data_IF_419555316727
#
_entry.id   IF_419555316727
#
_cell.length_a   1.000
_cell.length_b   1.000
_cell.length_c   1.000
_cell.angle_alpha   90.00
_cell.angle_beta   90.00
_cell.angle_gamma   90.00
#
_symmetry.space_group_name_H-M   'P 1'
#
loop_
_entity.id
_entity.type
_entity.pdbx_description
1 polymer ?
#
# COMPACT_ATOMS: atom_id res chain seq x y z
N UNK A 1 -5.07 -4.10 23.22
CA UNK A 1 -5.79 -3.24 22.27
C UNK A 1 -6.71 -3.89 21.21
N UNK A 2 -7.68 -3.94 20.72
CA UNK A 2 -8.79 -3.91 20.11
C UNK A 2 -8.91 -3.55 18.47
N UNK A 3 -8.31 -3.88 17.25
CA UNK A 3 -8.31 -3.57 16.07
C UNK A 3 -8.78 -4.15 14.97
N UNK A 4 -9.60 -3.13 13.96
CA UNK A 4 -10.03 -3.75 12.39
C UNK A 4 -8.43 -3.39 11.39
N UNK A 5 -8.22 -4.37 10.94
CA UNK A 5 -8.16 -4.60 9.60
C UNK A 5 -8.25 -4.57 8.76
N UNK A 6 -8.91 -3.63 7.28
CA UNK A 6 -9.75 -3.67 6.34
C UNK A 6 -8.47 -4.21 5.25
N UNK A 7 -8.96 -4.71 3.91
CA UNK A 7 -7.95 -5.18 3.47
C UNK A 7 -6.82 -6.60 3.65
N UNK A 8 -7.02 -6.80 4.62
CA UNK A 8 -6.24 -7.61 5.57
C UNK A 8 -5.92 -9.00 4.67
N UNK A 9 -6.83 -9.54 3.83
CA UNK A 9 -5.66 -10.43 2.94
C UNK A 9 -4.95 -9.82 1.84
N UNK A 10 -4.43 -8.41 1.70
CA UNK A 10 -3.78 -8.05 1.20
C UNK A 10 -2.58 -7.99 1.04
N UNK A 11 -1.91 -7.28 0.49
CA UNK A 11 -0.37 -7.34 0.67
C UNK A 11 -0.07 -6.70 2.06
N UNK A 12 -0.01 -5.39 1.89
CA UNK A 12 0.16 -4.51 2.82
C UNK A 12 -0.71 -5.00 4.42
N UNK A 13 -2.03 -5.21 4.69
CA UNK A 13 -3.02 -5.50 5.14
C UNK A 13 -2.56 -6.79 6.01
N UNK A 14 -1.84 -7.84 5.25
CA UNK A 14 -1.55 -9.35 5.47
C UNK A 14 -0.29 -9.18 6.43
N UNK A 15 0.59 -8.31 6.59
CA UNK A 15 1.92 -8.09 7.35
C UNK A 15 1.69 -7.37 8.66
N UNK A 16 0.49 -6.13 8.45
CA UNK A 16 0.54 -5.60 9.31
C UNK A 16 -0.72 -6.46 10.62
N UNK A 17 -1.69 -7.36 9.80
CA UNK A 17 -2.68 -7.91 10.63
C UNK A 17 -1.51 -9.00 11.43
N UNK A 18 -0.51 -9.54 10.92
CA UNK A 18 0.57 -10.34 11.53
C UNK A 18 1.49 -9.70 12.68
N UNK A 19 1.45 -8.65 12.46
CA UNK A 19 2.56 -7.49 13.06
C UNK A 19 1.86 -6.83 14.56
N UNK A 20 0.18 -7.07 14.22
CA UNK A 20 -0.67 -6.78 15.55
C UNK A 20 -0.77 -7.87 16.26
N UNK A 21 -0.58 -9.17 16.06
CA UNK A 21 -1.08 -10.10 15.98
C UNK A 21 0.26 -10.25 17.19
N UNK A 22 1.82 -10.29 16.10
CA UNK A 22 2.52 -10.61 17.12
C UNK A 22 2.39 -9.54 18.24
N UNK A 23 2.68 -8.08 18.36
CA UNK A 23 2.17 -7.34 19.46
C UNK A 23 1.31 -7.82 20.63
N UNK A 24 0.52 -8.58 20.68
CA UNK A 24 -0.45 -9.05 21.54
C UNK A 24 -1.61 -8.31 21.22
N UNK A 25 -2.22 -7.57 19.94
CA UNK A 25 -3.35 -7.08 19.87
C UNK A 25 -4.02 -8.32 19.54
N UNK A 26 -5.88 -7.59 19.91
CA UNK A 26 -6.85 -8.08 19.15
C UNK A 26 -7.15 -7.96 18.20
N UNK A 27 -7.16 -8.62 16.88
CA UNK A 27 -7.97 -8.15 15.44
C UNK A 27 -8.98 -8.37 14.73
N UNK A 28 -9.84 -8.00 14.44
CA UNK A 28 -10.94 -8.42 13.55
C UNK A 28 -10.13 -8.29 11.92
N UNK A 29 -10.07 -9.09 11.35
CA UNK A 29 -9.42 -8.99 9.77
C UNK A 29 -10.60 -8.99 8.98
N UNK A 30 -10.50 -8.12 7.51
CA UNK A 30 -11.94 -8.14 7.38
C UNK A 30 -11.45 -8.07 5.49
N UNK A 31 -11.62 -8.82 4.67
CA UNK A 31 -11.38 -8.68 3.01
C UNK A 31 -12.72 -9.08 2.48
N UNK A 32 -12.71 -8.93 1.37
CA UNK A 32 -14.18 -9.05 0.29
C UNK A 32 -13.23 -10.32 -0.93
N UNK A 33 -11.54 -10.18 -0.53
CA UNK A 33 -11.28 -10.70 -1.43
C UNK A 33 -11.73 -10.75 -3.22
N UNK A 34 -11.69 -9.76 -3.80
CA UNK A 34 -11.68 -9.55 -5.02
C UNK A 34 -10.82 -10.33 -5.81
N UNK A 35 -11.77 -9.80 -7.20
CA UNK A 35 -10.62 -10.65 -7.96
C UNK A 35 -9.66 -10.13 -9.35
N UNK A 36 -9.57 -8.99 -8.68
CA UNK A 36 -8.32 -7.47 -9.16
C UNK A 36 -7.10 -8.88 -9.57
N UNK A 37 -6.52 -9.64 -8.71
CA UNK A 37 -5.24 -10.72 -8.42
C UNK A 37 -6.20 -12.44 -8.24
N UNK A 38 -5.53 -13.40 -8.57
CA UNK A 38 -5.77 -14.44 -7.75
C UNK A 38 -6.33 -14.63 -6.51
N UNK A 39 -7.38 -14.68 -6.11
CA UNK A 39 -7.99 -14.69 -4.69
C UNK A 39 -7.26 -15.82 -3.95
N UNK A 40 -6.55 -17.42 -4.47
CA UNK A 40 -5.86 -18.30 -3.63
C UNK A 40 -4.31 -17.74 -3.36
N UNK A 41 -4.29 -16.28 -3.63
CA UNK A 41 -2.89 -15.87 -3.20
C UNK A 41 -3.28 -14.92 -2.04
N UNK A 42 -4.43 -14.21 -1.78
CA UNK A 42 -5.21 -13.81 -0.41
C UNK A 42 -5.16 -14.67 0.45
N UNK A 43 -6.38 -15.71 0.37
CA UNK A 43 -5.87 -16.59 1.05
C UNK A 43 -4.55 -17.57 1.43
N UNK A 44 -3.83 -17.32 0.69
CA UNK A 44 -2.48 -17.84 1.27
C UNK A 44 -1.82 -16.75 1.90
N UNK A 45 -2.01 -15.03 2.30
CA UNK A 45 -1.46 -14.53 2.89
C UNK A 45 -2.18 -14.39 4.12
N UNK A 46 -3.18 -14.85 4.08
CA UNK A 46 -4.39 -14.69 5.30
C UNK A 46 -4.18 -16.28 6.29
N UNK A 47 -3.29 -16.91 5.88
CA UNK A 47 -3.20 -18.25 6.31
C UNK A 47 -3.05 -18.60 8.01
N UNK A 48 -2.27 -17.14 8.64
CA UNK A 48 -2.24 -17.01 9.78
C UNK A 48 -2.96 -16.19 10.83
N UNK A 49 -4.25 -16.43 10.54
CA UNK A 49 -5.54 -15.52 10.61
C UNK A 49 -7.30 -15.47 10.27
N UNK A 50 -7.80 -15.53 11.16
CA UNK A 50 -9.19 -15.53 10.38
C UNK A 50 -9.60 -14.28 9.73
N UNK A 51 -10.33 -14.54 8.86
CA UNK A 51 -10.80 -12.98 7.59
C UNK A 51 -12.31 -13.08 7.65
N UNK A 52 -12.60 -12.24 8.04
CA UNK A 52 -14.28 -11.80 7.86
C UNK A 52 -14.46 -11.66 6.30
N UNK A 53 -15.22 -12.11 5.44
CA UNK A 53 -15.56 -11.58 4.01
C UNK A 53 -16.60 -10.81 4.42
N UNK A 54 -16.50 -9.43 4.13
CA UNK A 54 -17.00 -8.34 3.76
C UNK A 54 -16.72 -7.40 2.87
N UNK A 55 -17.61 -7.37 1.64
CA UNK A 55 -17.68 -6.06 1.23
C UNK A 55 -18.18 -4.55 1.76
N UNK A 56 -17.02 -3.69 2.27
CA UNK A 56 -17.27 -2.45 3.15
C UNK A 56 -18.55 -1.44 2.14
N UNK A 57 -18.26 -1.71 0.90
CA UNK A 57 -19.47 -0.81 0.10
C UNK A 57 -20.74 -1.64 0.04
N UNK A 58 -21.35 -2.06 0.61
CA UNK A 58 -22.27 -2.90 0.76
C UNK A 58 -22.90 -3.61 2.44
N UNK A 59 -21.56 -3.84 2.79
CA UNK A 59 -22.10 -4.67 4.54
C UNK A 59 -21.83 -3.57 5.45
N UNK A 60 -22.33 -3.66 6.64
CA UNK A 60 -21.93 -3.07 7.84
C UNK A 60 -20.95 -3.00 8.44
N UNK A 61 -20.10 -2.60 8.74
CA UNK A 61 -18.93 -2.38 10.15
C UNK A 61 -19.11 -2.10 11.05
N UNK A 62 -19.49 -3.13 12.19
CA UNK A 62 -19.78 -2.77 13.18
C UNK A 62 -18.41 -2.19 14.04
N UNK A 63 -18.20 -1.25 14.88
CA UNK A 63 -17.29 -1.08 15.33
C UNK A 63 -17.24 0.05 16.64
N UNK A 64 -18.25 -0.88 17.82
CA UNK A 64 -18.27 -1.07 19.05
C UNK A 64 -17.48 -1.50 20.20
N UNK A 65 -16.78 -0.99 20.89
CA UNK A 65 -15.83 -1.55 21.69
C UNK A 65 -14.63 -1.66 20.74
N UNK A 66 -13.79 -1.11 19.86
CA UNK A 66 -13.07 -1.45 18.89
C UNK A 66 -11.77 0.11 19.73
N UNK A 67 -10.49 -0.29 19.22
CA UNK A 67 -9.69 1.02 20.04
C UNK A 67 -9.17 1.93 18.28
N UNK A 68 -9.45 1.29 17.47
CA UNK A 68 -8.96 1.47 16.00
C UNK A 68 -9.49 0.89 14.70
N UNK A 69 -9.50 1.58 13.84
CA UNK A 69 -9.53 1.18 12.63
C UNK A 69 -8.43 1.14 11.30
N UNK A 70 -7.81 0.53 11.07
CA UNK A 70 -6.70 0.38 9.96
C UNK A 70 -7.17 0.09 8.35
N UNK A 71 -7.52 0.98 7.53
CA UNK A 71 -8.27 1.08 6.81
C UNK A 71 -7.53 0.51 5.29
N UNK A 72 -7.28 -0.28 4.79
CA UNK A 72 -6.33 -0.74 3.96
C UNK A 72 -7.34 -1.11 2.70
N UNK A 73 -8.00 -1.55 3.29
CA UNK A 73 -9.68 -1.78 1.76
C UNK A 73 -9.19 -1.06 0.74
N UNK A 74 -9.13 -1.40 -0.50
CA UNK A 74 -9.39 -0.31 -1.77
C UNK A 74 -8.96 -0.86 -3.24
N UNK A 75 -9.76 -0.64 -4.68
CA UNK A 75 -8.63 -1.22 -5.24
C UNK A 75 -7.68 -0.50 -5.87
N UNK A 76 -6.78 -1.37 -6.23
CA UNK A 76 -5.53 -0.51 -6.39
C UNK A 76 -5.57 -0.24 -7.82
N UNK A 77 -4.13 0.02 -8.58
CA UNK A 77 -4.20 0.14 -10.05
C UNK A 77 -4.20 1.59 -10.89
N UNK A 78 -3.06 2.20 -11.06
CA UNK A 78 -3.00 3.25 -11.46
C UNK A 78 -3.26 3.49 -12.82
N UNK A 79 -2.88 2.46 -14.06
CA UNK A 79 -3.09 2.15 -15.61
C UNK A 79 -4.50 1.67 -15.68
N UNK A 80 -5.58 1.38 -15.14
CA UNK A 80 -6.42 1.05 -15.51
C UNK A 80 -7.98 2.09 -15.48
N UNK A 81 -7.93 2.16 -16.60
CA UNK A 81 -9.19 3.55 -16.54
C UNK A 81 -10.35 2.85 -17.82
N UNK A 82 -11.54 3.48 -17.52
CA UNK A 82 -12.72 3.26 -18.37
C UNK A 82 -13.66 2.15 -17.76
N UNK A 83 -13.90 1.59 -17.95
CA UNK A 83 -15.50 -0.11 -17.36
C UNK A 83 -14.90 -0.09 -15.82
N UNK A 84 -13.44 0.06 -15.42
CA UNK A 84 -12.95 -0.44 -13.81
C UNK A 84 -13.14 1.10 -13.20
N UNK A 85 -13.60 2.53 -13.85
CA UNK A 85 -13.50 3.20 -13.18
C UNK A 85 -15.10 3.06 -11.66
N UNK A 86 -16.23 2.46 -12.38
CA UNK A 86 -17.15 2.17 -11.22
C UNK A 86 -16.63 1.28 -10.28
N UNK A 87 -15.77 0.56 -10.01
CA UNK A 87 -14.99 -0.29 -9.17
C UNK A 87 -14.05 0.33 -7.95
N UNK A 88 -13.55 1.31 -8.95
CA UNK A 88 -12.92 2.52 -8.07
C UNK A 88 -13.86 3.20 -7.46
N UNK A 89 -15.30 3.87 -8.25
CA UNK A 89 -16.16 4.44 -7.13
C UNK A 89 -16.37 4.08 -5.30
N UNK A 90 -16.98 2.19 -6.26
CA UNK A 90 -17.55 1.43 -5.17
C UNK A 90 -16.37 1.30 -4.05
N UNK A 91 -15.17 0.27 -4.55
CA UNK A 91 -14.28 -0.13 -3.54
C UNK A 91 -13.32 0.96 -3.50
N UNK A 92 -13.40 2.32 -3.53
CA UNK A 92 -12.57 3.14 -2.89
C UNK A 92 -13.15 3.85 -1.96
N UNK A 93 -14.13 5.10 -2.98
CA UNK A 93 -14.69 5.94 -2.28
C UNK A 93 -16.27 5.72 -1.64
N UNK A 94 -17.03 4.83 -1.79
CA UNK A 94 -18.17 4.33 -1.32
C UNK A 94 -17.68 3.51 0.00
N UNK A 95 -17.03 2.35 -0.23
CA UNK A 95 -16.65 1.51 1.26
C UNK A 95 -15.55 2.79 2.24
N UNK A 96 -14.96 3.25 1.73
CA UNK A 96 -14.13 4.49 2.73
C UNK A 96 -15.23 5.24 3.72
N UNK A 97 -16.14 5.87 2.75
CA UNK A 97 -17.11 6.85 3.28
C UNK A 97 -17.67 6.08 4.21
N UNK A 98 -18.29 4.72 3.97
CA UNK A 98 -19.04 4.11 4.89
C UNK A 98 -17.99 3.23 6.31
N UNK A 99 -16.52 3.78 6.27
CA UNK A 99 -16.20 2.78 7.11
C UNK A 99 -15.74 4.28 7.86
N UNK A 100 -15.74 5.57 7.81
CA UNK A 100 -15.43 6.78 8.28
C UNK A 100 -16.96 7.00 8.94
N UNK A 101 -17.94 6.47 8.40
CA UNK A 101 -19.23 6.79 8.96
C UNK A 101 -19.70 5.74 10.30
N UNK A 102 -19.07 4.90 9.92
CA UNK A 102 -19.31 3.76 11.32
C UNK A 102 -18.01 4.38 11.88
N UNK A 103 -17.39 4.67 11.68
CA UNK A 103 -15.70 4.90 12.84
C UNK A 103 -16.59 6.28 13.85
N UNK A 104 -17.11 7.25 12.62
CA UNK A 104 -17.54 8.72 13.30
C UNK A 104 -18.60 7.96 14.39
N UNK A 105 -19.38 7.44 14.06
CA UNK A 105 -20.39 6.92 15.13
C UNK A 105 -20.36 6.10 16.75
N UNK A 106 -19.05 5.25 16.34
CA UNK A 106 -18.63 4.83 17.18
C UNK A 106 -17.41 5.76 17.77
N UNK A 107 -16.78 6.71 17.97
CA UNK A 107 -16.02 7.38 18.24
C UNK A 107 -14.63 7.11 18.43
N UNK A 108 -14.22 6.22 16.85
CA UNK A 108 -13.10 4.92 17.10
C UNK A 108 -12.63 6.16 15.71
N UNK A 109 -10.90 6.07 15.70
CA UNK A 109 -9.68 6.45 15.71
C UNK A 109 -9.96 5.70 14.13
N UNK A 110 -9.56 5.99 12.93
CA UNK A 110 -9.26 5.37 11.14
C UNK A 110 -7.78 6.27 11.15
N UNK A 111 -6.88 4.72 10.93
CA UNK A 111 -6.00 5.01 10.16
C UNK A 111 -6.00 5.11 8.68
N UNK A 112 -6.49 5.65 7.79
CA UNK A 112 -6.32 5.24 6.46
C UNK A 112 -5.14 5.37 5.69
N UNK A 113 -5.42 4.34 4.54
CA UNK A 113 -4.12 4.10 3.53
C UNK A 113 -4.75 4.84 2.08
N UNK A 114 -3.92 6.03 2.09
CA UNK A 114 -4.04 6.95 0.60
C UNK A 114 -2.94 6.44 -0.08
N UNK A 115 -2.38 7.22 -1.00
CA UNK A 115 -1.31 7.03 -1.59
C UNK A 115 -0.86 8.00 -2.46
N UNK A 116 0.89 7.90 -2.46
CA UNK A 116 1.46 8.92 -3.67
C UNK A 116 0.67 9.29 -4.47
N UNK A 117 0.10 8.90 -5.18
CA UNK A 117 -0.75 8.93 -6.47
C UNK A 117 -1.59 10.25 -6.75
N UNK A 118 -1.45 10.50 -5.26
CA UNK A 118 -2.81 11.79 -5.45
C UNK A 118 -1.80 13.34 -5.85
N UNK A 119 -0.42 13.36 -5.82
CA UNK A 119 0.48 13.96 -5.98
C UNK A 119 0.65 14.02 -7.57
N UNK A 120 0.38 13.31 -8.43
CA UNK A 120 0.34 12.64 -9.96
C UNK A 120 1.65 13.49 -10.54
N UNK A 121 2.19 14.01 -10.90
CA UNK A 121 3.53 14.12 -11.57
C UNK A 121 3.59 15.34 -10.69
N UNK A 122 4.42 15.09 -9.89
CA UNK A 122 4.96 16.48 -8.74
C UNK A 122 5.66 17.41 -9.58
N UNK A 123 5.64 18.64 -8.97
CA UNK A 123 7.09 19.22 -9.54
C UNK A 123 8.14 19.62 -8.47
N UNK A 124 8.03 18.98 -7.56
CA UNK A 124 8.96 19.51 -6.55
C UNK A 124 9.70 17.82 -5.82
N UNK A 125 10.86 17.49 -6.09
CA UNK A 125 11.37 16.46 -4.99
C UNK A 125 12.39 16.26 -4.43
N UNK A 126 12.25 16.01 -2.75
CA UNK A 126 11.29 14.78 -2.19
C UNK A 126 9.79 15.68 -2.36
N UNK A 127 8.59 14.97 -2.64
CA UNK A 127 7.49 15.43 -2.72
C UNK A 127 6.92 15.76 -0.88
N UNK A 128 6.87 16.98 -0.47
CA UNK A 128 6.32 17.22 1.34
C UNK A 128 4.76 16.48 0.91
N UNK A 129 3.79 16.71 2.37
CA UNK A 129 2.65 16.77 2.07
C UNK A 129 1.78 18.22 1.69
N UNK A 130 2.71 18.99 1.55
CA UNK A 130 1.89 20.55 1.52
C UNK A 130 2.05 20.61 0.08
N UNK A 131 2.87 19.66 -0.95
CA UNK A 131 2.62 19.90 -2.42
C UNK A 131 1.44 19.46 -2.62
N UNK A 132 1.33 20.56 -3.43
CA UNK A 132 -0.56 20.28 -4.20
C UNK A 132 -1.14 19.28 -5.42
N UNK A 133 -2.09 18.33 -4.37
CA UNK A 133 -2.28 17.20 -5.33
C UNK A 133 -2.76 17.50 -6.89
N UNK A 134 -2.38 17.02 -7.61
CA UNK A 134 -2.64 16.71 -9.01
C UNK A 134 -2.67 15.25 -9.64
N UNK A 135 -3.50 14.09 -9.23
CA UNK A 135 -3.76 12.96 -9.91
C UNK A 135 -3.95 12.82 -11.40
N UNK A 136 -3.25 11.77 -11.79
CA UNK A 136 -3.63 12.03 -13.03
C UNK A 136 -3.75 10.43 -13.38
N UNK A 137 -4.56 9.97 -12.57
CA UNK A 137 -5.29 8.67 -12.64
C UNK A 137 -6.77 8.32 -11.93
N UNK A 138 -7.54 7.71 -12.66
CA UNK A 138 -8.56 6.87 -11.62
C UNK A 138 -8.35 6.69 -10.03
N UNK A 139 -7.38 5.95 -9.95
CA UNK A 139 -7.45 5.62 -8.59
C UNK A 139 -7.00 6.99 -7.93
N UNK A 140 -5.52 7.64 -7.86
CA UNK A 140 -5.47 8.76 -7.50
C UNK A 140 -6.34 9.55 -7.54
N UNK A 141 -7.35 9.89 -7.88
CA UNK A 141 -8.42 10.64 -8.17
C UNK A 141 -9.22 10.49 -7.06
N UNK A 142 -9.63 8.69 -7.16
CA UNK A 142 -10.08 8.14 -5.62
C UNK A 142 -9.64 8.67 -4.41
N UNK A 143 -8.59 8.24 -4.46
CA UNK A 143 -7.84 8.37 -3.08
C UNK A 143 -7.85 9.77 -2.52
N UNK A 144 -7.78 10.54 -3.37
CA UNK A 144 -7.54 12.36 -3.01
C UNK A 144 -9.13 12.28 -2.88
N UNK A 145 -10.11 12.07 -3.13
CA UNK A 145 -11.33 12.22 -2.55
C UNK A 145 -11.93 11.83 -1.47
N UNK A 146 -10.95 10.51 -1.37
CA UNK A 146 -11.21 9.76 0.64
C UNK A 146 -10.39 10.57 1.19
N UNK A 147 -9.13 11.90 0.99
CA UNK A 147 -9.01 12.68 1.88
C UNK A 147 -9.62 13.41 2.28
N UNK A 148 -10.40 13.53 1.20
CA UNK A 148 -11.04 14.94 1.09
C UNK A 148 -12.51 14.72 2.43
N UNK A 149 -13.21 13.73 1.69
CA UNK A 149 -13.93 12.81 2.85
C UNK A 149 -13.79 12.63 4.28
N UNK A 150 -11.79 12.27 4.57
CA UNK A 150 -11.87 12.46 6.23
C UNK A 150 -12.10 13.30 6.58
N UNK A 151 -11.53 14.60 5.70
CA UNK A 151 -11.10 15.97 6.07
C UNK A 151 -12.73 16.30 6.83
N UNK A 152 -13.83 15.82 5.47
CA UNK A 152 -14.97 16.22 5.51
C UNK A 152 -15.87 15.64 7.00
N UNK A 153 -15.35 14.85 7.22
CA UNK A 153 -15.92 13.68 8.65
C UNK A 153 -15.45 14.12 9.77
N UNK A 154 -14.01 14.48 9.51
CA UNK A 154 -13.24 15.35 11.16
C UNK A 154 -14.04 16.54 11.20
N UNK A 155 -14.36 17.37 10.74
CA UNK A 155 -14.88 18.78 10.81
C UNK A 155 -16.28 18.66 11.34
N UNK A 156 -17.08 17.72 9.91
CA UNK A 156 -18.39 17.71 10.32
C UNK A 156 -19.05 16.97 11.50
N UNK A 157 -18.46 15.41 11.77
CA UNK A 157 -18.82 14.37 12.79
C UNK A 157 -17.49 14.15 13.72
N UNK A 158 -16.61 14.72 13.75
CA UNK A 158 -15.98 14.73 15.12
C UNK A 158 -15.42 13.54 14.65
N UNK A 159 -14.86 12.64 13.22
CA UNK A 159 -14.03 11.77 12.94
C UNK A 159 -12.44 11.98 13.20
N UNK A 160 -11.68 11.21 14.18
CA UNK A 160 -10.45 11.05 14.40
C UNK A 160 -9.81 9.77 13.54
N UNK A 161 -9.25 11.12 12.28
CA UNK A 161 -8.88 10.34 11.25
C UNK A 161 -7.13 10.48 10.65
N UNK A 162 -6.51 9.39 10.43
CA UNK A 162 -5.28 9.81 10.05
C UNK A 162 -4.71 9.54 8.88
N UNK A 163 -4.34 10.48 8.00
CA UNK A 163 -4.07 9.59 6.23
C UNK A 163 -2.68 9.69 6.01
N UNK A 164 -2.28 7.74 5.77
CA UNK A 164 -1.57 7.78 5.13
C UNK A 164 -0.95 7.53 3.12
N UNK A 165 -0.49 8.62 2.91
CA UNK A 165 0.14 9.06 1.74
C UNK A 165 1.72 7.56 1.37
N UNK A 166 0.96 6.44 0.86
CA UNK A 166 1.92 5.44 0.71
C UNK A 166 2.89 5.46 -0.61
N UNK A 167 3.95 5.57 -0.34
CA UNK A 167 5.26 5.74 -1.49
C UNK A 167 4.88 4.08 -2.24
N UNK A 168 6.12 3.91 -3.12
CA UNK A 168 6.16 2.85 -3.58
C UNK A 168 6.75 1.64 -2.49
N UNK A 169 5.67 0.82 -2.13
CA UNK A 169 5.88 -0.23 -1.17
C UNK A 169 6.34 -1.76 -1.58
N UNK A 170 7.29 -1.94 -0.95
CA UNK A 170 7.93 -3.51 -1.95
C UNK A 170 8.12 -4.63 -0.74
N UNK A 171 8.08 -5.69 -1.22
CA UNK A 171 8.61 -6.91 0.21
C UNK A 171 7.55 -8.49 -0.48
N UNK A 172 7.93 -9.30 0.53
CA UNK A 172 6.76 -10.61 0.70
C UNK A 172 5.49 -10.08 0.32
N UNK A 173 5.12 -11.18 -0.54
CA UNK A 173 3.34 -11.23 -0.83
C UNK A 173 3.34 -9.56 -1.92
N UNK A 174 3.52 -9.46 -2.51
CA UNK A 174 4.05 -8.01 -2.95
C UNK A 174 2.79 -8.51 -3.89
N UNK A 175 1.76 -7.78 -5.04
CA UNK A 175 0.67 -7.94 -5.53
C UNK A 175 1.35 -8.27 -6.82
N UNK A 176 1.07 -9.27 -7.73
CA UNK A 176 1.63 -10.08 -8.96
C UNK A 176 1.42 -8.97 -10.01
N UNK A 177 0.77 -7.48 -10.07
CA UNK A 177 1.07 -6.79 -11.11
C UNK A 177 1.64 -5.73 -10.74
N UNK A 178 2.72 -5.61 -9.63
CA UNK A 178 3.58 -4.88 -9.24
C UNK A 178 5.14 -4.91 -9.92
N UNK A 179 5.98 -3.89 -10.34
CA UNK A 179 7.34 -4.45 -10.72
C UNK A 179 8.09 -5.37 -10.33
N UNK A 180 7.86 -5.28 -9.03
CA UNK A 180 9.15 -6.23 -8.28
C UNK A 180 8.22 -7.59 -8.46
N UNK A 181 7.34 -8.14 -7.84
CA UNK A 181 6.53 -9.29 -8.19
C UNK A 181 7.22 -9.72 -9.22
N UNK A 182 6.85 -9.08 -10.46
CA UNK A 182 6.78 -9.62 -11.45
C UNK A 182 8.31 -9.85 -11.91
N UNK A 183 9.57 -9.21 -11.54
CA UNK A 183 10.87 -9.34 -12.05
C UNK A 183 11.17 -10.87 -10.89
N UNK A 184 10.66 -11.00 -10.02
CA UNK A 184 11.29 -12.03 -9.24
C UNK A 184 10.57 -13.17 -9.64
N UNK A 185 9.18 -13.11 -10.24
CA UNK A 185 8.52 -13.97 -10.86
C UNK A 185 9.35 -14.35 -12.21
N UNK A 186 10.20 -13.90 -13.06
CA UNK A 186 10.33 -14.22 -14.21
C UNK A 186 11.67 -14.78 -13.67
N UNK A 187 12.05 -14.14 -12.74
CA UNK A 187 13.78 -14.85 -12.50
C UNK A 187 13.75 -16.01 -12.19
N UNK A 188 12.60 -16.10 -10.92
CA UNK A 188 12.33 -17.50 -10.37
C UNK A 188 11.70 -18.94 -11.52
N UNK A 189 11.45 -18.22 -12.58
CA UNK A 189 10.64 -19.32 -13.65
C UNK A 189 11.68 -19.36 -14.48
N UNK A 190 12.95 -18.16 -15.17
CA UNK A 190 13.44 -18.72 -15.68
C UNK A 190 13.24 -17.67 -17.07
N UNK A 191 11.58 -16.52 -16.87
CA UNK A 191 11.60 -16.15 -18.09
C UNK A 191 11.31 -15.23 -18.14
N UNK A 192 10.92 -13.95 -19.30
CA UNK A 192 12.09 -13.19 -19.66
C UNK A 192 10.30 -11.67 -18.70
N UNK A 193 11.57 -10.99 -18.87
CA UNK A 193 10.81 -9.20 -18.39
C UNK A 193 10.30 -8.20 -18.81
N UNK A 194 9.39 -8.58 -19.39
CA UNK A 194 8.86 -6.70 -20.17
C UNK A 194 8.89 -5.43 -19.37
N UNK A 195 10.36 -4.74 -19.93
CA UNK A 195 10.79 -3.10 -19.29
C UNK A 195 9.92 -2.35 -20.05
N UNK A 196 9.28 -1.56 -19.47
CA UNK A 196 8.87 -0.56 -20.53
C UNK A 196 9.40 1.26 -20.05
N UNK A 197 9.89 1.44 -21.27
CA UNK A 197 10.69 2.48 -21.00
C UNK A 197 12.05 2.28 -21.03
N UNK A 198 13.07 3.08 -20.51
CA UNK A 198 14.58 3.25 -20.43
C UNK A 198 15.15 2.52 -19.38
N UNK A 199 13.72 2.17 -18.32
CA UNK A 199 14.22 1.67 -17.09
C UNK A 199 14.97 2.38 -15.66
N UNK A 200 14.98 3.64 -16.06
CA UNK A 200 15.59 4.83 -15.67
C UNK A 200 14.75 5.75 -14.57
N UNK A 201 13.08 5.75 -14.98
CA UNK A 201 12.63 5.96 -13.85
C UNK A 201 13.07 5.57 -12.52
N UNK A 202 13.03 6.60 -11.13
CA UNK A 202 13.33 6.19 -10.05
C UNK A 202 11.55 6.27 -9.17
N UNK A 203 12.23 5.59 -8.09
CA UNK A 203 10.81 5.41 -6.95
C UNK A 203 11.93 5.03 -5.50
N UNK A 204 11.35 6.40 -4.90
CA UNK A 204 11.65 5.99 -3.15
C UNK A 204 10.80 4.51 -2.69
N UNK A 205 11.50 3.35 -2.72
CA UNK A 205 11.18 2.12 -2.37
C UNK A 205 11.23 1.78 -1.03
N UNK A 206 10.11 1.44 -0.45
CA UNK A 206 9.78 1.22 1.20
C UNK A 206 9.83 -0.22 1.26
N UNK A 207 10.33 -0.38 2.39
CA UNK A 207 10.02 -2.02 2.67
C UNK A 207 8.84 -2.19 3.56
N UNK A 208 8.25 -3.46 3.10
CA UNK A 208 6.80 -3.74 3.31
C UNK A 208 6.77 -3.70 5.27
N UNK A 209 7.99 -4.25 5.79
CA UNK A 209 7.81 -4.11 7.44
C UNK A 209 8.27 -2.76 7.82
N UNK A 210 8.77 -1.77 7.06
CA UNK A 210 9.38 -0.49 7.70
C UNK A 210 7.93 0.35 7.60
N UNK A 211 6.90 0.00 6.65
CA UNK A 211 5.42 0.82 6.02
C UNK A 211 4.54 0.24 6.98
N UNK A 212 4.31 -0.88 7.65
CA UNK A 212 3.93 -1.68 8.76
C UNK A 212 4.39 -0.62 10.10
N UNK A 213 5.77 -0.27 10.38
CA UNK A 213 5.94 -0.04 11.64
C UNK A 213 5.10 1.68 11.38
N UNK A 214 5.91 2.39 10.79
CA UNK A 214 4.87 3.78 10.17
C UNK A 214 3.43 3.47 10.47
N UNK A 215 2.83 2.65 9.64
CA UNK A 215 1.18 2.62 10.01
C UNK A 215 0.84 2.42 11.57
N UNK A 216 1.43 1.56 12.28
CA UNK A 216 1.12 1.27 13.39
C UNK A 216 2.14 2.40 14.43
N UNK A 217 2.84 3.20 14.18
CA UNK A 217 3.28 4.42 14.81
C UNK A 217 1.88 5.71 14.63
N UNK A 218 1.39 5.32 13.13
CA UNK A 218 0.47 6.73 13.17
C UNK A 218 -0.76 6.06 13.51
N UNK A 219 -1.62 5.21 13.98
CA UNK A 219 -2.26 4.48 15.20
C UNK A 219 -2.03 5.04 16.88
N UNK A 220 -1.13 4.82 16.89
CA UNK A 220 -0.70 5.18 18.43
C UNK A 220 -0.29 6.57 18.70
N UNK A 221 0.30 8.04 18.05
CA UNK A 221 0.92 8.55 17.88
C UNK A 221 0.99 9.21 17.26
N UNK A 222 0.16 9.66 16.18
CA UNK A 222 -0.14 10.64 15.59
C UNK A 222 -1.37 11.46 15.86
N UNK A 223 -1.43 13.05 15.93
CA UNK A 223 -2.03 13.97 16.54
C UNK A 223 -3.81 13.37 15.46
N UNK A 224 -4.54 13.72 15.72
CA UNK A 224 -6.26 13.57 14.97
C UNK A 224 -6.25 14.72 13.78
N UNK A 225 -6.47 14.59 12.39
CA UNK A 225 -6.52 15.15 11.09
C UNK A 225 -4.91 15.45 10.82
N UNK A 226 -4.03 14.15 11.09
CA UNK A 226 -2.64 14.50 10.17
C UNK A 226 -2.33 13.79 9.27
N UNK A 227 -1.61 14.00 8.50
CA UNK A 227 -1.11 13.43 6.73
C UNK A 227 0.06 13.22 6.85
N UNK A 228 0.55 12.20 6.41
CA UNK A 228 1.75 11.49 6.24
C UNK A 228 1.93 10.79 5.18
N UNK A 229 3.42 11.02 4.36
CA UNK A 229 4.10 10.41 3.56
C UNK A 229 4.46 9.28 4.25
N UNK A 230 4.34 8.11 4.11
CA UNK A 230 5.26 7.09 4.47
C UNK A 230 5.81 6.33 3.23
N UNK A 231 7.11 6.36 2.95
CA UNK A 231 8.35 6.22 2.13
C UNK A 231 9.31 6.27 3.02
N UNK A 232 10.22 6.78 1.67
CA UNK A 232 11.78 6.79 2.29
C UNK A 232 12.15 5.62 1.91
N UNK A 233 13.42 5.25 2.68
CA UNK A 233 14.79 4.43 2.26
C UNK A 233 15.33 4.42 0.85
N UNK A 234 15.70 3.47 0.00
CA UNK A 234 16.21 3.83 -1.16
C UNK A 234 15.54 4.69 -1.96
N UNK A 235 16.20 5.35 -2.67
CA UNK A 235 15.60 6.13 -4.12
C UNK A 235 16.30 5.27 -5.03
N UNK A 236 16.10 4.22 -6.19
CA UNK A 236 16.75 3.49 -6.83
C UNK A 236 15.44 3.78 -8.40
N UNK A 237 16.76 3.45 -9.37
CA UNK A 237 15.86 3.01 -10.38
C UNK A 237 15.23 1.88 -10.84
N UNK A 238 14.46 1.46 -11.49
CA UNK A 238 14.40 0.04 -12.11
C UNK A 238 15.68 -0.87 -12.36
N UNK A 239 16.67 -0.12 -13.02
CA UNK A 239 18.01 -0.92 -13.36
C UNK A 239 18.53 -1.61 -12.58
N UNK A 240 18.40 -0.50 -11.55
CA UNK A 240 19.42 -0.80 -10.13
C UNK A 240 18.38 -1.69 -9.40
N UNK A 241 17.36 -1.66 -9.08
CA UNK A 241 16.55 -3.18 -8.31
C UNK A 241 17.09 -3.92 -9.13
N UNK A 242 16.60 -4.34 -10.62
CA UNK A 242 16.86 -5.58 -11.73
C UNK A 242 18.30 -5.72 -10.93
N UNK A 243 19.36 -4.70 -11.14
CA UNK A 243 20.79 -5.63 -10.97
C UNK A 243 20.81 -5.77 -9.25
N UNK A 244 20.24 -5.29 -8.53
CA UNK A 244 20.39 -5.85 -7.36
C UNK A 244 19.60 -7.25 -7.39
N UNK A 245 18.49 -7.68 -8.09
CA UNK A 245 17.70 -8.95 -7.73
C UNK A 245 18.44 -9.83 -8.51
N UNK A 246 19.54 -9.94 -10.04
CA UNK A 246 20.05 -10.52 -10.23
C UNK A 246 21.12 -10.86 -9.35
N UNK A 247 22.01 -9.71 -8.98
CA UNK A 247 23.03 -10.31 -7.43
C UNK A 247 22.59 -11.11 -6.19
N UNK A 248 21.63 -10.85 -6.10
CA UNK A 248 20.57 -11.74 -4.54
C UNK A 248 20.33 -13.08 -5.11
N UNK A 249 19.68 -13.17 -6.53
CA UNK A 249 19.09 -14.28 -6.77
C UNK A 249 20.09 -15.30 -7.37
N UNK A 250 21.12 -14.67 -7.81
CA UNK A 250 22.32 -15.03 -8.67
C UNK A 250 21.83 -15.62 -9.81
N UNK A 251 21.10 -15.17 -10.60
CA UNK A 251 20.40 -15.48 -11.65
C UNK A 251 20.28 -14.59 -12.56
N UNK A 252 20.60 -14.44 -13.84
CA UNK A 252 20.52 -13.41 -14.87
C UNK A 252 18.99 -13.14 -15.50
N UNK A 253 18.62 -11.82 -16.00
CA UNK A 253 16.74 -11.82 -15.53
C UNK A 253 17.26 -11.07 -17.84
N UNK A 254 16.96 -12.27 -18.45
CA UNK A 254 16.26 -11.85 -19.52
C UNK A 254 15.13 -10.79 -19.78
N UNK A 255 15.66 -9.63 -20.44
CA UNK A 255 14.84 -8.21 -20.14
C UNK A 255 14.74 -7.75 -21.74
N UNK A 256 13.11 -7.72 -21.70
CA UNK A 256 12.70 -7.26 -23.26
C UNK A 256 12.32 -5.88 -22.77
N UNK A 257 12.92 -4.93 -23.62
CA UNK A 257 12.05 -3.22 -23.70
C UNK A 257 11.37 -3.43 -24.49
N UNK A 258 10.62 -2.30 -23.84
CA UNK A 258 8.84 -1.93 -24.56
C UNK A 258 9.10 -0.40 -24.76
N UNK A 259 8.34 0.37 -25.28
CA UNK A 259 7.68 1.72 -25.10
C UNK A 259 7.48 2.03 -23.77
N UNK A 260 7.89 3.10 -23.58
CA UNK A 260 6.92 3.60 -22.17
C UNK A 260 5.58 3.83 -22.18
N UNK A 261 5.03 3.35 -20.91
CA UNK A 261 3.97 3.06 -20.49
C UNK A 261 3.27 4.70 -20.36
N UNK A 262 1.78 5.14 -20.87
CA UNK A 262 1.46 6.11 -20.81
C UNK A 262 0.65 6.21 -19.15
N UNK A 263 1.11 7.53 -18.63
CA UNK A 263 0.75 7.65 -17.21
C UNK A 263 1.57 6.99 -16.09
N UNK A 264 3.12 6.74 -16.58
CA UNK A 264 3.85 6.27 -15.93
C UNK A 264 4.85 7.66 -15.46
N UNK A 265 4.54 7.38 -14.22
CA UNK A 265 5.64 9.10 -13.67
C UNK A 265 7.08 8.74 -13.48
N UNK A 266 7.82 9.70 -14.39
CA UNK A 266 9.45 9.65 -14.12
C UNK A 266 10.08 9.25 -12.82
N UNK A 267 9.53 10.28 -12.01
CA UNK A 267 10.42 10.23 -10.36
C UNK A 267 8.99 10.26 -9.25
N UNK A 268 9.07 9.61 -8.54
CA UNK A 268 8.58 9.76 -7.45
C UNK A 268 9.48 9.22 -5.87
N UNK A 269 9.82 10.89 -5.22
CA UNK A 269 10.62 10.63 -3.87
C UNK A 269 9.84 11.60 -2.91
N UNK A 270 9.53 10.29 -1.68
CA UNK A 270 8.78 11.10 -0.28
C UNK A 270 9.59 11.70 0.43
N UNK A 271 9.17 12.90 0.91
CA UNK A 271 9.35 13.72 2.17
C UNK A 271 8.84 13.30 3.38
N UNK A 272 9.87 12.55 3.81
CA UNK A 272 8.68 12.10 5.22
C UNK A 272 9.56 13.00 6.71
N UNK A 273 9.96 13.90 6.36
CA UNK A 273 10.60 14.87 7.55
C UNK A 273 9.53 15.28 8.71
N UNK A 274 8.43 15.33 7.98
CA UNK A 274 7.03 15.26 9.09
C UNK A 274 6.60 14.12 9.66
N UNK A 275 6.65 13.23 9.33
CA UNK A 275 6.26 11.57 10.24
C UNK A 275 7.31 11.13 11.23
N UNK A 276 8.96 11.67 10.70
CA UNK A 276 10.19 11.35 11.28
C UNK A 276 9.86 12.48 12.53
N UNK A 277 9.63 13.55 12.23
CA UNK A 277 9.09 14.76 13.53
C UNK A 277 7.92 14.08 14.17
N UNK A 278 6.91 13.70 13.93
CA UNK A 278 6.06 13.41 15.22
C UNK A 278 5.65 12.51 15.37
N UNK A 279 6.53 11.12 15.13
CA UNK A 279 6.42 10.03 15.40
C UNK A 279 7.65 9.53 15.56
N UNK A 280 8.91 9.90 15.11
CA UNK A 280 10.06 9.34 15.28
C UNK A 280 10.61 8.32 14.04
N UNK A 281 9.23 7.61 13.01
CA UNK A 281 9.56 7.11 12.37
C UNK A 281 10.34 7.23 10.89
N UNK A 282 11.05 6.16 10.58
CA UNK A 282 11.54 6.21 9.04
C UNK A 282 12.04 5.27 8.61
N UNK A 283 11.77 4.88 7.48
CA UNK A 283 12.07 4.01 6.91
C UNK A 283 13.82 3.53 6.54
N UNK A 284 14.30 1.91 7.51
CA UNK A 284 15.54 2.08 7.67
C UNK A 284 16.19 0.19 7.13
N UNK A 285 15.09 -0.05 6.08
CA UNK A 285 15.57 -1.46 5.60
C UNK A 285 16.31 -0.92 4.16
N UNK A 286 17.55 -1.15 3.99
CA UNK A 286 18.37 -1.41 2.67
C UNK A 286 17.27 -1.93 1.59
N UNK A 287 17.68 -1.45 0.19
CA UNK A 287 16.82 -1.59 -0.54
C UNK A 287 17.19 -3.25 -0.86
N UNK A 288 18.37 -3.77 -1.09
CA UNK A 288 19.02 -5.17 -1.18
C UNK A 288 18.69 -6.08 -0.27
N UNK A 289 18.37 -5.67 1.27
CA UNK A 289 17.96 -6.50 2.25
C UNK A 289 16.63 -6.85 2.25
N UNK A 290 15.46 -5.65 1.90
CA UNK A 290 14.23 -6.20 1.32
C UNK A 290 14.06 -6.87 -0.08
N UNK A 291 14.97 -6.80 -1.08
CA UNK A 291 14.77 -7.67 -2.67
C UNK A 291 15.13 -8.82 -1.86
N UNK A 292 15.93 -8.79 -1.13
CA UNK A 292 16.74 -9.85 -0.36
C UNK A 292 15.35 -11.49 0.01
N UNK A 293 14.47 -10.64 1.28
CA UNK A 293 13.60 -11.21 1.35
C UNK A 293 12.42 -11.91 0.58
N UNK A 294 12.24 -10.29 -0.60
CA UNK A 294 11.41 -10.96 -1.47
C UNK A 294 11.36 -12.06 -2.41
N UNK A 295 13.06 -12.15 -2.79
CA UNK A 295 13.43 -13.54 -3.43
C UNK A 295 13.08 -14.49 -3.08
N UNK A 296 13.47 -14.90 -1.63
CA UNK A 296 13.76 -15.65 -0.51
C UNK A 296 12.56 -16.59 -0.69
N UNK A 297 11.21 -15.04 -0.46
CA UNK A 297 9.88 -15.99 -0.14
C UNK A 297 9.17 -16.16 -1.35
N UNK A 298 9.53 -15.66 -2.37
CA UNK A 298 9.24 -16.25 -3.76
C UNK A 298 9.74 -17.51 -4.35
N UNK A 299 11.10 -17.64 -4.07
CA UNK A 299 11.68 -18.66 -4.63
C UNK A 299 11.29 -19.75 -3.96
N UNK A 300 10.70 -20.17 -2.75
CA UNK A 300 10.50 -21.28 -2.30
C UNK A 300 9.24 -21.44 -2.82
N UNK A 301 8.15 -20.72 -3.78
CA UNK A 301 7.08 -20.70 -3.48
C UNK A 301 6.92 -21.43 -5.10
N UNK A 302 7.70 -20.87 -5.68
CA UNK A 302 8.24 -21.30 -7.62
C UNK A 302 8.79 -23.17 -7.16
N UNK A 303 9.83 -23.26 -6.42
CA UNK A 303 10.11 -24.46 -6.34
C UNK A 303 8.91 -25.81 -5.79
N UNK A 304 7.77 -24.98 -4.80
CA UNK A 304 6.87 -25.94 -4.41
C UNK A 304 5.49 -25.76 -5.39
N UNK A 305 5.29 -25.39 -6.66
CA UNK A 305 4.57 -25.21 -7.59
C UNK A 305 4.52 -26.13 -8.58
#
# INVERSE_FOLDING_TARGET
>A
MRYVVTGAAGFIGSHLAEALIAQGHDIVAVDSYTDYYDPALKEENAAGFDVSRLDLAEDELALDGFDGVFHLAGQPGVRSFGTVFNDYVRRNLLATQRVFESAARAGVRVVFASSSSVYGDAERYPTAEDAQPSPISPYGITKLGCEHLAYAYAKGFGLDAVVLRYFTVYGPRQRPDMAFARVVDALARGASFELYGDGLQSRSFTFVADAVEGTVAAMREAPAGSLYNVGGGAEATMRDAIATLERVSERTLDVVEKPAAAGDVRRTAADTRRIESDLGWRATTALEDGLRAQWQWASVRVAAA
#
